data_IF_905369674877
#
_entry.id   IF_905369674877
#
_cell.length_a   1.000
_cell.length_b   1.000
_cell.length_c   1.000
_cell.angle_alpha   90.00
_cell.angle_beta   90.00
_cell.angle_gamma   90.00
#
_symmetry.space_group_name_H-M   'P 1'
#
loop_
_entity.id
_entity.type
_entity.pdbx_description
1 polymer ?
#
# COMPACT_ATOMS: atom_id res chain seq x y z
N UNK A 1 5.68 9.86 -5.00
CA UNK A 1 4.56 8.67 -3.82
C UNK A 1 4.16 9.52 -2.89
N UNK A 2 3.30 9.35 -2.51
CA UNK A 2 2.36 10.44 -1.05
C UNK A 2 2.37 9.05 -0.35
N UNK A 3 2.72 8.85 0.93
CA UNK A 3 2.14 7.77 2.23
C UNK A 3 1.55 8.67 3.17
N UNK A 4 0.69 8.65 3.60
CA UNK A 4 0.40 9.40 4.80
C UNK A 4 -1.14 8.02 5.71
N UNK A 5 -1.33 8.32 7.34
CA UNK A 5 -1.44 7.26 8.17
C UNK A 5 -2.85 8.36 8.71
N UNK A 6 -4.07 7.56 8.51
CA UNK A 6 -4.86 8.12 9.77
C UNK A 6 -5.92 7.47 10.41
N UNK A 7 -5.49 6.76 11.73
CA UNK A 7 -6.34 5.84 12.37
C UNK A 7 -5.67 4.61 12.21
N UNK A 8 -6.80 3.88 11.10
CA UNK A 8 -6.46 2.40 10.86
C UNK A 8 -6.28 2.84 9.33
N UNK A 9 -5.94 3.68 8.87
CA UNK A 9 -5.98 3.47 7.34
C UNK A 9 -4.65 4.12 6.93
N UNK A 10 -4.23 3.69 5.76
CA UNK A 10 -3.11 4.27 5.33
C UNK A 10 -3.08 4.31 3.76
N UNK A 11 -3.02 5.70 3.20
CA UNK A 11 -3.37 6.22 2.27
C UNK A 11 -2.38 6.59 1.38
N UNK A 12 -1.99 5.90 -0.15
CA UNK A 12 -0.75 5.93 -0.86
C UNK A 12 -1.44 5.82 -1.88
N UNK A 13 -0.64 7.02 -2.58
CA UNK A 13 -0.95 7.90 -4.26
C UNK A 13 0.55 7.80 -4.90
N UNK A 14 0.41 7.38 -6.52
CA UNK A 14 1.61 7.28 -7.22
C UNK A 14 0.73 8.37 -8.28
N UNK A 15 1.46 9.21 -8.58
CA UNK A 15 0.79 10.13 -9.74
C UNK A 15 1.66 10.37 -10.16
N UNK A 16 2.67 9.64 -10.75
CA UNK A 16 3.61 9.41 -11.88
C UNK A 16 2.61 8.94 -13.08
N UNK A 17 2.61 9.53 -14.21
CA UNK A 17 2.16 9.04 -15.37
C UNK A 17 2.15 7.95 -15.99
N UNK A 18 3.33 7.26 -15.95
CA UNK A 18 3.66 6.11 -16.59
C UNK A 18 4.37 5.20 -15.94
N UNK A 19 5.02 5.67 -14.61
CA UNK A 19 6.01 4.68 -13.79
C UNK A 19 5.32 4.25 -12.73
N UNK A 20 4.87 2.84 -12.88
CA UNK A 20 4.08 1.92 -11.97
C UNK A 20 5.90 1.51 -10.83
N UNK A 21 5.44 0.87 -9.31
CA UNK A 21 6.38 0.83 -8.32
C UNK A 21 5.86 -0.08 -7.88
N UNK A 22 7.14 -1.57 -8.06
CA UNK A 22 6.58 -2.95 -7.23
C UNK A 22 7.80 -3.38 -6.57
N UNK A 23 6.95 -3.79 -5.63
CA UNK A 23 7.60 -4.14 -4.11
C UNK A 23 8.31 -3.01 -3.08
N UNK A 24 7.02 -1.57 -3.56
CA UNK A 24 7.47 -0.97 -2.69
C UNK A 24 7.83 -1.05 -1.31
N UNK A 25 8.48 -0.49 -0.18
CA UNK A 25 8.11 -0.69 0.98
C UNK A 25 8.20 0.34 1.75
N UNK A 26 6.79 -0.08 2.42
CA UNK A 26 5.68 0.89 3.49
C UNK A 26 6.36 0.88 4.83
N UNK A 27 6.76 1.91 5.48
CA UNK A 27 6.85 1.28 6.75
C UNK A 27 5.79 1.67 7.43
N UNK A 28 5.46 0.43 8.52
CA UNK A 28 3.70 0.90 8.79
C UNK A 28 3.59 0.29 10.65
N UNK A 29 3.42 0.68 11.30
CA UNK A 29 3.09 -0.38 12.90
C UNK A 29 2.07 -1.44 12.32
N UNK A 30 2.87 -2.69 13.54
CA UNK A 30 2.70 -3.80 13.23
C UNK A 30 0.96 -4.01 13.09
N UNK A 31 0.66 -5.34 12.42
CA UNK A 31 -0.42 -5.46 12.54
C UNK A 31 -1.01 -6.30 10.72
N UNK A 32 -2.09 -6.56 10.70
CA UNK A 32 -2.75 -7.21 9.71
C UNK A 32 -3.09 -5.98 8.30
N UNK A 33 -2.94 -6.18 7.37
CA UNK A 33 -3.07 -4.71 6.15
C UNK A 33 -3.98 -5.45 4.96
N UNK A 34 -4.94 -5.09 4.50
CA UNK A 34 -5.85 -5.33 3.70
C UNK A 34 -5.84 -3.74 3.10
N UNK A 35 -5.91 -4.47 1.77
CA UNK A 35 -6.71 -3.20 0.34
C UNK A 35 -7.91 -3.51 0.51
N UNK A 36 -8.58 -1.84 1.16
CA UNK A 36 -10.28 -1.50 0.86
C UNK A 36 -10.24 -1.05 -0.08
N UNK A 37 -9.85 0.14 -0.78
CA UNK A 37 -10.36 0.62 -1.97
C UNK A 37 -8.78 1.11 -2.99
N UNK A 38 -9.02 0.94 -4.01
CA UNK A 38 -7.86 0.96 -4.72
C UNK A 38 -8.59 1.89 -6.12
N UNK A 39 -7.92 3.50 -7.05
CA UNK A 39 -8.73 3.77 -8.08
C UNK A 39 -8.28 3.31 -9.26
N UNK A 40 -7.47 1.65 -9.11
CA UNK A 40 -7.19 1.32 -10.85
C UNK A 40 -8.32 0.41 -10.55
N UNK A 41 -9.14 0.25 -9.87
CA UNK A 41 -10.57 -0.66 -9.83
C UNK A 41 -11.23 -0.39 -11.16
N UNK A 42 -12.00 -1.31 -11.91
CA UNK A 42 -12.72 -1.00 -13.23
C UNK A 42 -14.27 0.17 -13.09
N UNK A 43 -14.32 -0.32 -12.27
CA UNK A 43 -15.65 0.66 -11.86
C UNK A 43 -15.59 2.25 -11.43
N UNK A 44 -14.32 2.56 -11.26
CA UNK A 44 -13.45 3.75 -11.56
C UNK A 44 -13.14 4.28 -12.67
N UNK A 45 -13.16 3.62 -13.64
CA UNK A 45 -12.63 3.56 -14.95
C UNK A 45 -10.93 2.97 -14.91
N UNK A 46 -10.52 2.14 -14.17
CA UNK A 46 -9.47 1.66 -13.80
C UNK A 46 -9.00 0.77 -14.72
N UNK A 47 -7.55 0.16 -14.51
CA UNK A 47 -7.40 -1.21 -15.58
C UNK A 47 -7.72 -2.66 -14.72
N UNK A 48 -7.49 -2.56 -13.23
CA UNK A 48 -7.88 -3.46 -12.90
C UNK A 48 -6.94 -4.29 -12.40
N UNK A 49 -5.94 -3.30 -12.33
CA UNK A 49 -4.26 -4.30 -11.88
C UNK A 49 -3.91 -5.09 -11.00
N UNK A 50 -4.93 -4.37 -9.46
CA UNK A 50 -4.55 -5.00 -8.24
C UNK A 50 -5.84 -5.54 -8.04
N UNK A 51 -5.41 -6.85 -7.31
CA UNK A 51 -6.26 -7.78 -6.89
C UNK A 51 -6.90 -7.02 -5.80
N UNK A 52 -8.68 -7.01 -5.31
CA UNK A 52 -9.57 -6.61 -4.56
C UNK A 52 -9.31 -7.21 -3.61
N UNK A 53 -9.29 -6.85 -2.50
CA UNK A 53 -9.37 -7.56 -1.18
C UNK A 53 -7.68 -8.13 -0.31
N UNK A 54 -6.78 -7.89 -1.42
CA UNK A 54 -5.46 -8.39 -1.07
C UNK A 54 -4.82 -7.84 0.29
N UNK A 55 -4.35 -9.29 0.87
CA UNK A 55 -3.80 -8.73 2.18
C UNK A 55 -2.21 -8.79 2.17
N UNK A 56 -1.57 -8.12 3.00
CA UNK A 56 -0.31 -8.04 2.52
C UNK A 56 0.50 -8.56 4.22
N UNK A 57 1.80 -8.84 3.58
CA UNK A 57 2.78 -9.84 4.51
C UNK A 57 3.78 -8.59 5.40
N UNK A 58 3.49 -8.54 6.70
CA UNK A 58 4.05 -7.63 7.58
C UNK A 58 5.70 -8.69 7.46
N UNK A 59 6.74 -7.33 7.13
CA UNK A 59 8.08 -7.88 6.89
C UNK A 59 8.72 -6.97 8.16
N UNK A 60 9.78 -7.61 8.55
CA UNK A 60 11.00 -6.55 9.37
C UNK A 60 12.03 -6.28 8.50
N UNK A 61 12.55 -5.63 8.69
CA UNK A 61 14.00 -4.41 7.83
C UNK A 61 14.99 -3.92 9.16
N UNK A 62 15.76 -4.14 8.90
CA UNK A 62 17.03 -3.23 9.18
C UNK A 62 17.17 -1.65 8.81
N UNK A 63 16.73 -0.61 9.26
CA UNK A 63 16.93 0.33 8.75
C UNK A 63 17.84 1.21 9.61
N UNK A 64 19.37 1.32 9.13
CA UNK A 64 20.17 1.93 10.31
C UNK A 64 20.53 0.97 11.02
N UNK A 65 20.39 0.80 12.25
CA UNK A 65 20.55 0.36 13.49
C UNK A 65 19.33 0.06 14.18
N UNK A 66 18.11 0.38 13.70
CA UNK A 66 16.61 0.06 13.80
C UNK A 66 15.92 -1.08 13.11
N UNK A 67 15.25 -1.63 14.25
CA UNK A 67 14.12 -2.80 13.67
C UNK A 67 13.07 -2.12 13.10
N UNK A 68 12.67 -2.29 11.69
CA UNK A 68 11.07 -1.47 11.30
C UNK A 68 10.26 -2.53 10.49
N UNK A 69 9.38 -2.16 10.75
CA UNK A 69 8.05 -3.10 10.08
C UNK A 69 8.03 -2.70 8.71
N UNK A 70 7.72 -3.59 7.69
CA UNK A 70 7.36 -2.74 6.80
C UNK A 70 5.94 -3.57 5.56
N UNK A 71 5.97 -3.36 4.62
CA UNK A 71 5.08 -4.22 3.57
C UNK A 71 5.44 -3.78 2.63
N UNK A 72 5.58 -4.89 1.85
CA UNK A 72 5.76 -4.60 -0.03
C UNK A 72 4.48 -4.58 -0.86
N UNK A 73 4.14 -2.96 -1.52
CA UNK A 73 3.03 -3.08 -2.03
C UNK A 73 3.57 -2.64 -3.63
N UNK A 74 2.81 -3.04 -4.72
CA UNK A 74 2.82 -2.66 -5.90
C UNK A 74 1.41 -1.56 -5.97
N UNK A 75 2.08 -0.43 -6.45
CA UNK A 75 1.91 0.84 -6.62
C UNK A 75 1.88 1.01 -8.36
N UNK A 76 0.58 1.01 -8.68
CA UNK A 76 0.52 1.40 -9.93
C UNK A 76 0.81 3.00 -10.34
N UNK A 77 0.81 3.11 -11.68
CA UNK A 77 0.95 4.80 -12.18
C UNK A 77 -0.59 5.21 -11.85
N UNK A 78 -0.57 6.37 -11.78
CA UNK A 78 -1.85 7.46 -11.57
C UNK A 78 -2.76 6.58 -10.53
N UNK A 79 -2.38 5.89 -9.53
CA UNK A 79 -3.44 5.35 -8.53
C UNK A 79 -3.20 5.43 -7.15
N UNK A 80 -4.34 5.40 -6.64
CA UNK A 80 -4.50 5.50 -4.88
C UNK A 80 -5.11 4.51 -4.80
N UNK A 81 -4.97 3.90 -2.93
CA UNK A 81 -4.77 2.76 -2.80
C UNK A 81 -4.92 3.45 -0.98
N UNK A 82 -5.88 2.82 -0.88
CA UNK A 82 -6.25 2.98 0.86
C UNK A 82 -6.10 1.34 0.96
N UNK A 83 -5.66 1.13 2.41
CA UNK A 83 -5.23 -0.15 3.15
C UNK A 83 -6.00 0.03 5.14
N UNK A 84 -6.82 -0.85 5.17
CA UNK A 84 -7.12 -0.92 6.54
C UNK A 84 -6.01 -1.72 7.46
N UNK A 85 -5.65 -1.19 8.41
CA UNK A 85 -5.02 -2.28 9.62
C UNK A 85 -6.12 -2.80 10.51
N UNK A 86 -5.64 -4.15 10.33
CA UNK A 86 -7.00 -4.60 11.39
C UNK A 86 -6.36 -5.37 12.42
N UNK A 87 -6.98 -5.65 13.64
CA UNK A 87 -6.53 -5.96 14.91
C UNK A 87 -5.90 -7.47 14.89
N UNK A 88 -4.29 -7.64 14.94
CA UNK A 88 -3.61 -8.69 14.86
C UNK A 88 -4.10 -9.56 15.80
#
# INVERSE_FOLDING_TARGET
LLVFERGALVFLFNFHSEASVTDYPVLVPPGAYRLVMDSDEPRFGGQGRIQPGQTFELLTEMRGNELCTVIKVYLPCRTAMVLERGLA
#
